data_IF_434612596739
#
_entry.id   IF_434612596739
#
_cell.length_a   1.000
_cell.length_b   1.000
_cell.length_c   1.000
_cell.angle_alpha   90.00
_cell.angle_beta   90.00
_cell.angle_gamma   90.00
#
_symmetry.space_group_name_H-M   'P 1'
#
loop_
_entity.id
_entity.type
_entity.pdbx_description
1 polymer ?
#
# COMPACT_ATOMS: atom_id res chain seq x y z
N UNK A 1 -27.18 -13.06 11.83
CA UNK A 1 -26.13 -13.33 11.46
C UNK A 1 -25.22 -12.34 11.37
N UNK A 2 -23.95 -12.59 11.97
CA UNK A 2 -23.05 -11.33 11.98
C UNK A 2 -23.11 -10.92 10.00
N UNK A 3 -23.23 -9.78 9.76
CA UNK A 3 -23.16 -9.57 8.58
C UNK A 3 -21.52 -9.12 8.13
N UNK A 4 -21.03 -9.98 7.05
CA UNK A 4 -20.09 -10.09 6.81
C UNK A 4 -19.49 -8.95 5.87
N UNK A 5 -18.29 -8.32 7.07
CA UNK A 5 -17.93 -6.95 6.57
C UNK A 5 -17.05 -7.20 4.92
N UNK A 6 -17.35 -5.64 4.06
CA UNK A 6 -16.94 -6.28 2.88
C UNK A 6 -15.35 -6.36 2.44
N UNK A 7 -14.96 -6.63 1.36
CA UNK A 7 -13.70 -6.93 1.48
C UNK A 7 -12.56 -5.69 0.68
N UNK A 8 -11.74 -4.73 1.49
CA UNK A 8 -10.91 -4.13 0.79
C UNK A 8 -9.66 -4.38 0.01
N UNK A 9 -9.32 -4.79 -1.33
CA UNK A 9 -7.32 -4.48 -1.31
C UNK A 9 -6.82 -3.31 -1.63
N UNK A 10 -6.06 -2.84 -1.06
CA UNK A 10 -4.89 -1.70 -1.45
C UNK A 10 -3.77 -2.03 -1.45
N UNK A 11 -3.28 -1.70 -2.80
CA UNK A 11 -1.89 -1.91 -2.91
C UNK A 11 -1.07 -0.50 -3.05
N UNK A 12 0.08 -0.06 -2.62
CA UNK A 12 1.08 0.97 -3.21
C UNK A 12 2.07 0.41 -3.92
N UNK A 13 2.29 0.97 -5.11
CA UNK A 13 3.70 0.82 -5.86
C UNK A 13 4.79 1.07 -4.69
N UNK A 14 5.86 0.55 -4.95
CA UNK A 14 7.21 1.28 -3.93
C UNK A 14 8.18 1.91 -4.83
N UNK A 15 7.75 2.99 -4.89
CA UNK A 15 7.94 4.67 -5.03
C UNK A 15 8.90 5.24 -4.43
N UNK A 16 9.62 6.15 -4.66
CA UNK A 16 10.39 6.66 -3.56
C UNK A 16 9.73 7.44 -2.19
N UNK A 17 10.52 7.93 -1.10
CA UNK A 17 9.52 8.19 -0.01
C UNK A 17 8.58 8.79 -0.34
N UNK A 18 7.05 8.36 0.44
CA UNK A 18 5.79 8.73 0.52
C UNK A 18 5.96 10.11 0.58
N UNK A 19 5.00 10.82 0.15
CA UNK A 19 4.82 12.44 0.25
C UNK A 19 3.88 12.87 1.14
N UNK A 20 3.26 13.60 1.81
CA UNK A 20 2.16 14.35 2.18
C UNK A 20 1.11 13.70 1.84
N UNK A 21 1.26 13.68 0.38
CA UNK A 21 0.00 13.27 -0.75
C UNK A 21 -0.48 12.07 -0.43
N UNK A 22 0.43 11.69 -0.61
CA UNK A 22 0.03 10.09 -0.16
C UNK A 22 -0.66 9.49 1.06
N UNK A 23 -0.06 10.02 1.99
CA UNK A 23 -0.78 10.31 3.33
C UNK A 23 -1.83 10.38 3.59
N UNK A 24 -2.43 12.22 3.27
CA UNK A 24 -3.71 12.63 3.65
C UNK A 24 -4.47 12.00 2.68
N UNK A 25 -4.40 11.23 1.19
CA UNK A 25 -4.88 10.83 0.07
C UNK A 25 -5.42 9.70 0.10
N UNK A 26 -4.94 8.52 0.98
CA UNK A 26 -5.07 6.74 1.25
C UNK A 26 -4.60 6.62 2.64
N UNK A 27 -3.49 6.91 3.04
CA UNK A 27 -3.10 6.09 4.16
C UNK A 27 -3.98 6.79 5.59
N UNK A 28 -4.68 8.03 5.48
CA UNK A 28 -4.96 8.72 6.85
C UNK A 28 -6.67 7.93 6.31
N UNK A 29 -7.45 7.35 5.27
CA UNK A 29 -8.71 7.14 5.16
C UNK A 29 -8.39 5.51 5.11
N UNK A 30 -7.37 4.64 4.75
CA UNK A 30 -7.35 3.42 5.54
C UNK A 30 -7.24 3.30 6.90
N UNK A 31 -7.17 3.87 8.06
CA UNK A 31 -6.87 3.74 9.11
C UNK A 31 -8.51 3.76 9.32
N UNK A 32 -9.51 5.03 8.80
CA UNK A 32 -10.59 4.70 8.80
C UNK A 32 -11.36 3.28 8.26
N UNK A 33 -11.18 3.37 7.49
CA UNK A 33 -11.95 1.74 6.59
C UNK A 33 -11.61 0.84 7.33
N UNK A 34 -10.45 0.40 8.09
CA UNK A 34 -10.65 -0.89 9.03
C UNK A 34 -11.76 -0.83 9.48
N UNK A 35 -12.36 -0.50 10.21
CA UNK A 35 -13.91 -0.38 11.00
C UNK A 35 -14.91 -1.37 10.26
N UNK A 36 -14.97 -0.73 8.72
CA UNK A 36 -16.22 -1.32 8.02
C UNK A 36 -15.76 -2.06 7.21
N UNK A 37 -14.49 -2.71 6.50
CA UNK A 37 -14.07 -3.30 6.19
C UNK A 37 -13.41 -4.55 6.28
N UNK A 38 -13.38 -5.61 5.57
CA UNK A 38 -11.71 -6.39 5.77
C UNK A 38 -10.55 -6.06 5.24
N UNK A 39 -9.92 -5.55 5.25
CA UNK A 39 -8.75 -4.47 4.80
C UNK A 39 -7.52 -5.62 4.57
N UNK A 40 -7.28 -5.71 3.38
CA UNK A 40 -5.88 -6.31 2.92
C UNK A 40 -4.90 -5.28 2.63
N UNK A 41 -3.65 -5.08 3.07
CA UNK A 41 -2.91 -3.94 2.39
C UNK A 41 -1.47 -4.83 1.89
N UNK A 42 -0.78 -4.22 0.88
CA UNK A 42 0.12 -4.35 0.29
C UNK A 42 0.97 -4.04 -0.74
N UNK A 43 1.88 -4.63 -1.19
CA UNK A 43 2.75 -3.67 -2.22
C UNK A 43 2.94 -4.01 -3.40
N UNK A 44 2.33 -3.31 -4.34
CA UNK A 44 2.52 -3.94 -5.72
C UNK A 44 3.90 -3.74 -6.79
N UNK A 45 4.77 -4.93 -6.27
CA UNK A 45 6.39 -4.50 -6.79
C UNK A 45 6.03 -5.13 -8.07
N UNK A 46 5.37 -6.16 -8.56
CA UNK A 46 5.32 -6.32 -9.84
C UNK A 46 4.60 -5.55 -10.65
N UNK A 47 3.61 -4.52 -10.21
CA UNK A 47 3.71 -3.51 -11.04
C UNK A 47 4.98 -2.60 -11.06
N UNK A 48 6.01 -2.06 -10.55
CA UNK A 48 6.59 -0.91 -10.60
C UNK A 48 7.90 -1.83 -11.57
N UNK A 49 7.64 -3.20 -11.67
CA UNK A 49 8.22 -4.09 -13.13
C UNK A 49 8.24 -3.48 -14.18
N UNK A 50 7.14 -3.30 -15.02
CA UNK A 50 6.69 -2.98 -15.94
C UNK A 50 7.59 -2.00 -16.77
N UNK A 51 8.51 -1.13 -15.47
CA UNK A 51 9.34 -0.14 -16.27
C UNK A 51 10.84 -0.99 -15.59
N UNK A 52 11.90 -0.38 -16.63
CA UNK A 52 12.92 -0.36 -16.27
C UNK A 52 12.96 0.07 -14.57
N UNK A 53 14.10 -0.67 -13.84
CA UNK A 53 14.07 -0.06 -12.25
C UNK A 53 15.43 -1.09 -12.00
N UNK A 54 15.83 0.18 -10.96
CA UNK A 54 17.60 -0.34 -10.06
C UNK A 54 17.02 -1.65 -9.42
N UNK A 55 17.03 -2.63 -9.43
CA UNK A 55 16.97 -4.25 -8.92
C UNK A 55 17.69 -3.92 -7.03
N UNK A 56 18.57 -3.16 -6.83
CA UNK A 56 18.95 -2.88 -5.45
C UNK A 56 18.14 -2.10 -4.55
N UNK A 57 18.02 -0.66 -5.39
CA UNK A 57 17.16 0.36 -5.20
C UNK A 57 15.37 0.09 -4.73
N UNK A 58 15.15 -1.20 -5.67
CA UNK A 58 13.95 -1.48 -5.81
C UNK A 58 13.30 -2.41 -4.78
N UNK A 59 15.05 -2.98 -4.14
CA UNK A 59 14.34 -3.91 -3.03
C UNK A 59 14.15 -3.24 -1.85
N UNK A 60 15.33 -2.13 -1.71
CA UNK A 60 14.96 -1.02 -0.57
C UNK A 60 13.81 -0.58 -0.77
N UNK A 61 13.26 0.04 -1.57
CA UNK A 61 12.07 0.50 -1.22
C UNK A 61 10.82 -0.04 -1.18
N UNK A 62 10.84 -1.43 -1.37
CA UNK A 62 10.08 -2.47 -1.09
C UNK A 62 9.89 -1.95 0.42
N UNK A 63 10.99 -2.60 1.44
CA UNK A 63 11.08 -2.69 2.65
C UNK A 63 10.94 -1.21 3.12
N UNK A 64 10.97 -0.15 3.34
CA UNK A 64 10.90 0.88 3.52
C UNK A 64 9.20 1.14 3.08
N UNK A 65 8.70 0.61 2.43
CA UNK A 65 7.58 1.10 2.06
C UNK A 65 6.82 0.14 2.78
N UNK A 66 7.08 -0.94 3.02
CA UNK A 66 6.26 -2.04 4.18
C UNK A 66 6.64 -2.09 5.52
N UNK A 67 7.73 -1.33 5.66
CA UNK A 67 7.46 -0.28 7.41
C UNK A 67 6.71 0.52 7.48
N UNK A 68 5.68 1.03 6.36
CA UNK A 68 5.22 2.17 6.99
C UNK A 68 3.51 2.30 6.35
N UNK A 69 3.30 0.86 6.33
CA UNK A 69 1.72 -0.30 6.26
C UNK A 69 1.16 -0.92 7.77
#
# INVERSE_FOLDING_TARGET
>A
MEEQKKVMLSLIQPTNTPHLGNYLGAMQNWVKLQNDYTCFFGIADLHSITIRQDPVKLRAQIKESYALL
#
